data_IF_581092222130
#
_entry.id   IF_581092222130
#
_cell.length_a   1.000
_cell.length_b   1.000
_cell.length_c   1.000
_cell.angle_alpha   90.00
_cell.angle_beta   90.00
_cell.angle_gamma   90.00
#
_symmetry.space_group_name_H-M   'P 1'
#
loop_
_entity.id
_entity.type
_entity.pdbx_description
1 polymer ?
#
# COMPACT_ATOMS: atom_id res chain seq x y z
N UNK A 1 20.15 -21.18 -13.24
CA UNK A 1 20.51 -20.29 -13.69
C UNK A 1 21.89 -19.89 -14.60
N UNK A 2 22.57 -19.69 -13.73
CA UNK A 2 24.24 -19.73 -14.11
C UNK A 2 25.24 -20.88 -14.57
N UNK A 3 24.83 -21.68 -14.55
CA UNK A 3 24.86 -23.32 -14.86
C UNK A 3 25.24 -23.12 -15.99
N UNK A 4 24.83 -22.47 -17.23
CA UNK A 4 24.86 -22.44 -18.69
C UNK A 4 24.86 -21.05 -19.64
N UNK A 5 24.98 -20.05 -18.51
CA UNK A 5 25.55 -18.80 -19.00
C UNK A 5 25.15 -17.43 -17.23
N UNK A 6 26.50 -16.83 -17.75
CA UNK A 6 26.52 -15.94 -16.46
C UNK A 6 26.08 -14.68 -16.78
N UNK A 7 26.19 -14.38 -18.29
CA UNK A 7 25.76 -13.15 -18.74
C UNK A 7 24.07 -13.00 -18.59
N UNK A 8 23.51 -13.35 -17.20
CA UNK A 8 21.79 -12.90 -17.31
C UNK A 8 21.39 -11.62 -16.55
N UNK A 9 20.44 -11.31 -17.62
CA UNK A 9 20.12 -9.63 -17.00
C UNK A 9 18.23 -10.21 -17.00
N UNK A 10 17.73 -9.53 -16.05
CA UNK A 10 15.99 -10.06 -15.51
C UNK A 10 15.32 -8.95 -15.64
N UNK A 11 14.47 -8.58 -16.90
CA UNK A 11 13.38 -7.81 -16.70
C UNK A 11 12.18 -8.24 -15.75
N UNK A 12 12.05 -7.09 -14.60
CA UNK A 12 10.69 -8.21 -13.37
C UNK A 12 9.24 -7.17 -14.03
N UNK A 13 7.98 -7.91 -14.24
CA UNK A 13 7.07 -7.30 -14.27
C UNK A 13 6.05 -7.48 -13.42
N UNK A 14 6.29 -6.85 -11.90
CA UNK A 14 5.01 -6.72 -11.02
C UNK A 14 4.65 -5.61 -10.08
N UNK A 15 3.96 -5.44 -9.38
CA UNK A 15 3.49 -4.81 -9.53
C UNK A 15 3.37 -4.02 -7.91
N UNK A 16 4.06 -4.95 -6.98
CA UNK A 16 5.20 -4.82 -5.63
C UNK A 16 6.07 -5.44 -5.67
N UNK A 17 6.74 -5.50 -4.79
CA UNK A 17 7.78 -6.47 -3.75
C UNK A 17 7.83 -7.94 -4.43
N UNK A 18 8.63 -8.74 -5.28
CA UNK A 18 8.05 -9.60 -5.23
C UNK A 18 9.68 -10.52 -4.56
N UNK A 19 9.52 -11.90 -4.23
CA UNK A 19 10.85 -12.60 -3.22
C UNK A 19 11.85 -13.42 -4.48
N UNK A 20 12.85 -13.00 -4.68
CA UNK A 20 14.12 -13.02 -5.13
C UNK A 20 15.43 -13.61 -4.84
N UNK A 21 14.93 -15.27 -4.26
CA UNK A 21 16.30 -15.96 -4.22
C UNK A 21 17.47 -15.79 -5.26
N UNK A 22 17.25 -15.95 -6.43
CA UNK A 22 17.74 -15.78 -7.63
C UNK A 22 18.95 -14.53 -7.72
N UNK A 23 18.58 -13.77 -7.45
CA UNK A 23 18.85 -12.14 -7.73
C UNK A 23 20.85 -12.15 -7.99
N UNK A 24 21.19 -12.70 -7.21
CA UNK A 24 22.73 -13.02 -7.32
C UNK A 24 23.20 -13.47 -8.25
N UNK A 25 22.28 -14.33 -9.02
CA UNK A 25 22.70 -15.40 -9.80
C UNK A 25 22.39 -14.34 -11.31
N UNK A 26 22.54 -13.09 -11.18
CA UNK A 26 21.90 -12.14 -12.44
C UNK A 26 22.87 -10.99 -11.95
N UNK A 27 23.71 -10.54 -13.39
CA UNK A 27 24.50 -9.14 -13.50
C UNK A 27 23.56 -8.21 -13.19
N UNK A 28 22.31 -8.26 -13.80
CA UNK A 28 21.48 -6.87 -14.00
C UNK A 28 20.24 -7.21 -14.05
N UNK A 29 19.35 -6.36 -13.19
CA UNK A 29 17.43 -6.40 -12.75
C UNK A 29 17.32 -5.22 -13.34
N UNK A 30 16.71 -5.03 -14.55
CA UNK A 30 15.41 -4.71 -14.10
C UNK A 30 13.73 -4.13 -13.99
N UNK A 31 13.48 -3.63 -12.89
CA UNK A 31 12.25 -3.46 -12.37
C UNK A 31 11.81 -2.55 -13.34
N UNK A 32 10.30 -3.40 -14.52
CA UNK A 32 9.63 -2.54 -15.48
C UNK A 32 8.24 -2.50 -15.18
N UNK A 33 7.75 -3.03 -13.59
CA UNK A 33 6.00 -2.58 -12.95
C UNK A 33 5.65 -3.33 -14.21
N UNK A 34 4.27 -2.38 -13.59
CA UNK A 34 3.06 -3.19 -14.68
C UNK A 34 3.03 -1.90 -15.86
N UNK A 35 3.64 -1.81 -17.10
CA UNK A 35 4.60 -0.74 -17.73
C UNK A 35 3.37 -0.52 -18.95
N UNK A 36 2.16 -0.98 -18.57
CA UNK A 36 1.19 -0.82 -20.02
C UNK A 36 1.33 -1.40 -21.49
N UNK A 37 0.73 -0.82 -22.34
CA UNK A 37 0.93 -1.25 -23.69
C UNK A 37 2.00 -1.10 -24.63
N UNK A 38 3.10 -0.41 -24.11
CA UNK A 38 4.23 0.49 -24.70
C UNK A 38 5.46 -0.23 -23.91
N UNK A 39 5.31 -0.75 -22.68
CA UNK A 39 6.34 -1.40 -22.04
C UNK A 39 7.60 -2.00 -22.34
N UNK A 40 7.24 -2.79 -23.38
CA UNK A 40 7.94 -4.08 -24.36
C UNK A 40 9.22 -3.27 -24.80
N UNK A 41 9.11 -1.90 -25.01
CA UNK A 41 9.17 -0.66 -25.99
C UNK A 41 10.11 -0.06 -25.65
N UNK A 42 9.77 0.13 -24.30
CA UNK A 42 10.64 0.98 -22.78
C UNK A 42 11.18 0.59 -22.60
N UNK A 43 11.37 -0.66 -21.95
CA UNK A 43 12.24 -1.52 -21.69
C UNK A 43 13.42 -2.03 -22.84
N UNK A 44 12.82 -2.14 -23.73
CA UNK A 44 14.23 -2.33 -24.69
C UNK A 44 15.22 -0.83 -25.45
N UNK A 45 14.62 -0.02 -25.16
CA UNK A 45 15.15 1.59 -24.99
C UNK A 45 16.37 1.34 -23.77
N UNK A 46 15.83 0.99 -22.75
CA UNK A 46 16.33 1.01 -21.38
C UNK A 46 17.77 0.13 -21.71
N UNK A 47 17.70 -1.58 -21.85
CA UNK A 47 18.23 -2.29 -22.07
C UNK A 47 19.43 -2.05 -23.24
N UNK A 48 18.73 -1.16 -24.35
CA UNK A 48 20.02 -1.02 -25.79
C UNK A 48 20.95 0.58 -25.17
N UNK A 49 20.42 0.93 -23.76
CA UNK A 49 21.25 2.30 -23.52
C UNK A 49 20.89 3.54 -24.33
N UNK A 50 19.78 3.13 -25.00
CA UNK A 50 19.07 4.28 -26.02
C UNK A 50 18.12 5.60 -25.11
N UNK A 51 17.84 5.05 -23.39
CA UNK A 51 17.45 5.42 -22.80
C UNK A 51 18.34 4.88 -21.64
N UNK A 52 18.58 5.72 -20.50
CA UNK A 52 19.29 5.85 -19.48
C UNK A 52 18.39 5.98 -18.27
N UNK A 53 18.09 5.08 -17.38
CA UNK A 53 17.87 4.68 -16.42
C UNK A 53 17.40 5.64 -15.10
N UNK A 54 16.21 5.85 -15.01
CA UNK A 54 16.14 6.97 -13.58
C UNK A 54 14.99 7.04 -13.07
N UNK A 55 14.50 5.79 -12.73
CA UNK A 55 13.24 5.49 -11.82
C UNK A 55 13.93 5.38 -10.70
N UNK A 56 13.14 5.27 -9.45
CA UNK A 56 13.77 4.93 -8.00
C UNK A 56 12.19 4.21 -6.98
N UNK A 57 12.54 3.62 -6.80
CA UNK A 57 11.60 2.59 -5.89
C UNK A 57 10.82 3.32 -5.27
N UNK A 58 9.32 3.28 -4.98
CA UNK A 58 8.55 3.60 -4.61
C UNK A 58 8.20 3.06 -3.16
N UNK A 59 8.64 1.77 -3.38
CA UNK A 59 8.25 1.08 -2.06
C UNK A 59 9.72 -0.15 -1.47
N UNK A 60 10.30 -0.08 -0.52
CA UNK A 60 10.76 -0.59 0.05
C UNK A 60 11.02 -2.78 -0.44
N UNK A 61 12.00 -2.87 -0.83
CA UNK A 61 12.10 -4.47 -1.11
C UNK A 61 12.69 -4.95 0.36
N UNK A 62 11.83 -5.79 1.13
CA UNK A 62 12.53 -6.76 2.19
C UNK A 62 13.01 -7.94 1.86
N UNK A 63 13.83 -8.51 2.16
CA UNK A 63 15.08 -9.83 2.02
C UNK A 63 13.75 -10.74 2.57
N UNK A 64 12.98 -10.73 3.45
CA UNK A 64 12.04 -11.79 3.96
C UNK A 64 10.59 -11.17 3.60
N UNK A 65 9.76 -11.97 3.70
CA UNK A 65 8.58 -11.24 4.43
C UNK A 65 8.40 -11.23 5.94
N UNK A 66 8.84 -11.97 6.16
CA UNK A 66 8.38 -11.92 7.73
C UNK A 66 9.58 -10.52 8.24
N UNK A 67 10.34 -10.16 7.66
CA UNK A 67 11.08 -8.65 7.93
C UNK A 67 9.69 -7.66 7.58
N UNK A 68 8.97 -7.43 7.44
CA UNK A 68 7.84 -7.08 6.99
C UNK A 68 7.17 -6.31 8.04
N UNK A 69 7.26 -4.99 8.75
CA UNK A 69 6.49 -4.59 9.94
C UNK A 69 4.81 -5.20 10.03
N UNK A 70 4.28 -5.57 9.28
CA UNK A 70 2.78 -5.64 9.00
C UNK A 70 2.72 -7.65 9.44
N UNK A 71 3.81 -8.52 9.52
CA UNK A 71 4.00 -10.09 9.52
C UNK A 71 3.06 -10.41 9.97
N UNK A 72 2.81 -10.07 11.25
CA UNK A 72 2.30 -10.58 12.64
C UNK A 72 0.91 -10.07 12.37
N UNK A 73 -0.03 -9.25 12.32
CA UNK A 73 -0.97 -8.67 12.04
C UNK A 73 -1.83 -8.41 10.99
N UNK A 74 -1.38 -8.70 9.61
CA UNK A 74 -1.89 -8.51 8.21
C UNK A 74 -2.18 -10.39 7.82
N UNK A 75 -3.47 -10.13 6.98
CA UNK A 75 -4.17 -9.63 6.71
C UNK A 75 -5.11 -9.49 8.13
N UNK A 76 -5.04 -9.38 9.51
CA UNK A 76 -5.85 -9.58 10.58
C UNK A 76 -6.70 -10.82 11.21
N UNK A 77 -7.83 -10.62 12.13
CA UNK A 77 -8.89 -11.34 12.18
C UNK A 77 -9.60 -11.79 11.34
N UNK A 78 -10.88 -11.73 11.45
CA UNK A 78 -11.96 -11.95 10.74
C UNK A 78 -12.90 -10.69 10.52
N UNK A 79 -12.66 -9.45 11.37
CA UNK A 79 -13.24 -8.54 11.04
C UNK A 79 -12.21 -7.68 11.31
N UNK A 80 -11.66 -7.38 11.91
CA UNK A 80 -10.97 -6.17 11.72
C UNK A 80 -9.42 -6.72 11.62
N UNK A 81 -8.60 -5.60 11.01
CA UNK A 81 -7.36 -5.61 10.98
C UNK A 81 -6.69 -4.10 11.63
N UNK A 82 -5.77 -4.56 12.19
CA UNK A 82 -5.10 -3.37 13.31
C UNK A 82 -3.62 -3.11 12.78
N UNK A 83 -3.31 -1.88 12.10
CA UNK A 83 -2.69 -1.08 12.14
C UNK A 83 -1.05 -1.01 13.63
N UNK A 84 -0.40 -1.87 14.05
CA UNK A 84 -0.18 -1.60 15.04
C UNK A 84 1.23 -1.46 14.77
N UNK A 85 1.41 -0.85 13.51
CA UNK A 85 3.19 -0.32 13.10
C UNK A 85 2.82 0.82 13.06
N UNK A 86 1.82 1.56 13.42
CA UNK A 86 1.55 3.09 13.41
C UNK A 86 2.17 3.86 12.31
N UNK A 87 2.73 4.13 12.34
CA UNK A 87 3.83 5.38 11.33
C UNK A 87 5.27 4.55 10.83
N UNK A 88 5.16 3.72 11.25
CA UNK A 88 6.59 2.74 10.86
C UNK A 88 5.99 1.60 9.66
N UNK A 89 5.46 2.61 8.61
CA UNK A 89 5.63 1.50 7.50
C UNK A 89 6.69 2.02 6.34
N UNK A 90 6.43 1.01 5.46
CA UNK A 90 8.27 0.59 4.61
C UNK A 90 9.49 1.13 4.94
N UNK A 91 10.35 1.99 4.68
CA UNK A 91 11.65 2.80 4.81
C UNK A 91 11.39 3.35 6.10
N UNK A 92 10.56 4.00 6.83
CA UNK A 92 10.35 4.27 8.32
C UNK A 92 10.54 3.65 9.07
N UNK A 93 9.90 1.91 9.18
CA UNK A 93 10.17 0.93 10.03
C UNK A 93 11.39 0.47 9.71
N UNK A 94 11.73 -0.30 8.48
CA UNK A 94 13.63 -0.61 8.29
C UNK A 94 14.37 0.26 8.78
N UNK A 95 14.11 2.17 8.32
CA UNK A 95 15.49 3.11 8.72
C UNK A 95 15.76 3.05 10.31
N UNK A 96 14.58 3.46 10.85
CA UNK A 96 14.76 3.21 12.21
C UNK A 96 15.45 2.40 12.80
N UNK A 97 14.79 1.41 12.63
CA UNK A 97 15.39 -0.38 13.31
C UNK A 97 16.35 -0.87 12.77
N UNK A 98 17.32 -0.40 11.65
CA UNK A 98 18.32 -0.60 11.25
C UNK A 98 18.02 -2.31 10.21
N UNK A 99 16.53 -2.09 9.76
CA UNK A 99 16.46 -3.96 9.30
C UNK A 99 16.60 -3.87 7.54
N UNK A 100 17.66 -4.67 7.28
CA UNK A 100 18.56 -5.02 6.28
C UNK A 100 17.05 -4.98 5.44
N UNK A 101 17.42 -3.89 3.89
CA UNK A 101 16.19 -4.47 2.98
C UNK A 101 17.31 -5.01 1.75
N UNK A 102 16.45 -5.39 0.92
CA UNK A 102 17.40 -5.87 -0.58
C UNK A 102 17.31 -4.47 -1.57
N UNK A 103 16.64 -3.84 -1.69
CA UNK A 103 16.52 -2.21 -2.50
C UNK A 103 15.64 -1.83 -1.12
N UNK A 104 16.68 -0.27 -0.88
CA UNK A 104 15.76 0.59 -0.10
C UNK A 104 14.63 1.44 -0.97
N UNK A 105 13.61 2.44 0.08
CA UNK A 105 12.78 3.28 -1.00
C UNK A 105 13.63 4.39 -1.26
N UNK A 106 13.51 4.44 -2.22
CA UNK A 106 14.05 5.86 -3.38
C UNK A 106 15.53 5.17 -4.08
N UNK A 107 15.27 4.30 -4.00
CA UNK A 107 16.87 3.14 -4.54
C UNK A 107 16.58 3.33 -6.14
N UNK A 108 17.69 3.33 -7.14
CA UNK A 108 17.69 3.27 -8.46
C UNK A 108 18.77 3.47 -9.15
N UNK A 109 19.31 2.73 -9.94
CA UNK A 109 20.88 3.15 -10.55
C UNK A 109 20.39 3.92 -12.01
N UNK A 110 21.86 4.23 -12.13
CA UNK A 110 21.53 4.99 -13.69
C UNK A 110 22.85 4.15 -14.60
N UNK A 111 22.89 4.51 -15.60
CA UNK A 111 24.17 4.33 -16.67
C UNK A 111 24.98 5.49 -16.55
N UNK A 112 25.10 6.60 -15.46
CA UNK A 112 25.86 7.25 -15.37
C UNK A 112 26.08 7.71 -13.68
N UNK A 113 27.27 8.37 -13.48
CA UNK A 113 26.91 8.70 -11.71
C UNK A 113 26.98 10.06 -11.76
N UNK A 114 26.24 10.32 -10.56
CA UNK A 114 26.39 12.06 -9.91
C UNK A 114 26.56 12.15 -8.68
N UNK A 115 26.99 13.64 -8.50
CA UNK A 115 27.89 13.99 -7.60
C UNK A 115 26.94 15.14 -6.61
N UNK A 116 27.38 15.57 -5.22
CA UNK A 116 25.84 16.18 -4.28
C UNK A 116 27.30 17.29 -4.07
N UNK A 117 26.58 18.69 -4.07
CA UNK A 117 27.63 19.45 -3.17
C UNK A 117 26.76 20.24 -2.02
N UNK A 118 26.82 20.81 -1.29
CA UNK A 118 25.43 21.14 -0.27
C UNK A 118 25.87 22.61 0.02
N UNK A 119 25.10 23.61 0.08
CA UNK A 119 24.85 24.68 0.78
C UNK A 119 23.28 24.85 1.36
N UNK A 120 22.94 24.22 2.83
CA UNK A 120 21.73 24.83 3.02
C UNK A 120 21.22 26.19 3.49
N UNK A 121 20.59 26.85 2.99
CA UNK A 121 20.02 27.62 3.90
C UNK A 121 18.36 27.71 4.76
N UNK A 122 17.98 28.53 5.59
CA UNK A 122 16.81 28.64 6.77
C UNK A 122 15.38 28.61 5.95
N UNK A 123 15.45 28.50 4.68
CA UNK A 123 13.82 27.80 4.51
C UNK A 123 13.83 27.30 3.08
N UNK A 124 14.90 26.72 2.54
CA UNK A 124 15.20 25.75 2.12
C UNK A 124 16.24 24.81 1.75
N UNK A 125 16.39 24.04 0.98
CA UNK A 125 18.06 23.18 0.60
C UNK A 125 18.62 23.83 -0.68
N UNK A 126 19.30 24.24 -0.39
CA UNK A 126 20.35 24.33 -2.06
C UNK A 126 21.39 23.60 -1.98
N UNK A 127 21.47 22.52 -3.14
CA UNK A 127 22.58 22.09 -3.59
C UNK A 127 23.08 21.89 -4.95
N UNK A 128 24.25 21.53 -5.45
CA UNK A 128 25.10 21.69 -7.00
C UNK A 128 24.57 19.99 -7.33
N UNK A 129 24.23 19.81 -8.34
CA UNK A 129 23.82 17.87 -8.58
C UNK A 129 24.95 18.23 -9.78
N UNK A 130 25.48 17.69 -9.83
CA UNK A 130 26.80 17.39 -10.79
C UNK A 130 26.85 16.10 -11.75
N UNK A 131 26.74 15.53 -13.10
CA UNK A 131 26.86 14.03 -13.89
C UNK A 131 28.53 14.24 -13.96
N UNK A 132 29.14 13.30 -12.95
CA UNK A 132 30.21 12.76 -13.17
C UNK A 132 30.29 12.04 -14.03
N UNK A 133 29.46 10.79 -14.80
CA UNK A 133 29.83 9.94 -15.70
C UNK A 133 29.86 10.56 -17.24
N UNK A 134 29.78 9.15 -18.31
CA UNK A 134 29.59 9.89 -20.07
C UNK A 134 28.47 10.24 -20.34
N UNK A 135 27.31 9.46 -19.63
CA UNK A 135 26.36 9.40 -20.52
C UNK A 135 25.39 10.48 -20.17
N UNK A 136 24.47 11.16 -20.66
CA UNK A 136 23.34 11.70 -19.68
C UNK A 136 22.13 11.32 -19.44
N UNK A 137 22.07 11.91 -18.44
CA UNK A 137 21.09 11.08 -17.16
C UNK A 137 19.97 11.50 -16.55
N UNK A 138 19.64 11.39 -15.41
CA UNK A 138 18.54 12.07 -14.78
C UNK A 138 18.58 11.54 -13.59
N UNK A 139 18.74 12.38 -12.03
CA UNK A 139 18.99 11.91 -11.32
C UNK A 139 17.23 12.26 -10.36
N UNK A 140 17.56 11.67 -9.23
CA UNK A 140 16.49 12.19 -8.41
C UNK A 140 16.82 12.25 -6.63
N UNK A 141 16.89 14.03 -6.79
CA UNK A 141 17.62 14.56 -5.01
C UNK A 141 16.23 14.06 -4.24
N UNK A 142 16.41 13.41 -3.35
CA UNK A 142 15.53 13.44 -2.13
C UNK A 142 15.63 14.06 -0.71
N UNK A 143 14.91 14.81 0.08
CA UNK A 143 14.84 15.23 0.90
C UNK A 143 14.24 14.61 1.97
N UNK A 144 15.15 14.44 3.24
CA UNK A 144 14.85 13.55 4.33
C UNK A 144 14.90 14.69 5.36
N UNK A 145 13.84 14.71 6.26
CA UNK A 145 13.40 15.12 7.64
C UNK A 145 13.72 14.45 8.77
N UNK A 146 15.15 14.06 9.49
CA UNK A 146 14.94 13.83 10.90
C UNK A 146 14.78 14.54 11.96
N UNK A 147 14.34 13.82 13.31
CA UNK A 147 14.13 14.91 14.40
C UNK A 147 15.15 14.27 15.36
N UNK A 148 15.87 14.66 16.27
CA UNK A 148 16.77 14.37 17.45
C UNK A 148 15.85 14.09 18.69
N UNK A 149 15.02 14.60 18.72
CA UNK A 149 14.02 14.91 20.14
C UNK A 149 13.13 13.30 20.64
N UNK A 150 12.92 13.18 21.45
CA UNK A 150 12.38 11.87 21.84
C UNK A 150 11.22 12.28 23.00
N UNK A 151 10.46 13.55 22.21
CA UNK A 151 9.21 13.89 23.03
C UNK A 151 8.04 13.32 22.57
N UNK A 152 8.27 12.84 21.47
CA UNK A 152 7.44 12.02 20.38
C UNK A 152 8.18 10.95 19.41
N UNK A 153 7.51 9.84 19.49
CA UNK A 153 8.08 8.80 18.54
C UNK A 153 7.76 8.94 17.16
N UNK A 154 9.03 9.00 16.21
CA UNK A 154 9.26 9.72 15.08
C UNK A 154 9.82 8.39 14.30
N UNK A 155 9.39 7.97 12.73
CA UNK A 155 10.72 7.68 12.13
C UNK A 155 11.79 8.37 12.37
N UNK A 156 13.09 7.55 11.91
CA UNK A 156 14.68 7.63 12.10
C UNK A 156 14.38 9.50 11.01
N UNK A 157 13.83 9.27 9.96
CA UNK A 157 13.89 10.35 8.82
C UNK A 157 12.44 9.96 7.99
N UNK A 158 12.11 11.28 7.34
CA UNK A 158 10.88 11.37 6.66
C UNK A 158 10.88 12.03 5.53
N UNK A 159 10.77 11.65 4.15
CA UNK A 159 10.53 12.25 3.07
C UNK A 159 9.81 13.09 2.88
N UNK A 160 10.57 14.71 2.50
CA UNK A 160 9.94 15.86 2.72
C UNK A 160 9.79 16.72 1.47
N UNK A 161 10.35 16.16 0.23
CA UNK A 161 10.47 16.68 -0.82
C UNK A 161 11.44 15.88 -2.08
N UNK A 162 11.34 15.91 -3.29
CA UNK A 162 12.31 15.95 -3.93
C UNK A 162 12.17 16.19 -5.62
N UNK A 163 13.47 15.96 -6.06
CA UNK A 163 13.89 16.73 -7.28
C UNK A 163 14.50 16.17 -8.27
N UNK A 164 13.86 15.85 -9.49
CA UNK A 164 14.43 15.46 -10.59
C UNK A 164 15.13 16.12 -11.63
N UNK A 165 16.34 15.98 -11.69
CA UNK A 165 16.75 17.03 -12.88
C UNK A 165 17.74 16.36 -13.88
N UNK A 166 17.61 16.76 -14.94
CA UNK A 166 18.66 16.36 -16.27
C UNK A 166 19.51 16.78 -16.26
N UNK A 167 21.02 16.15 -16.44
CA UNK A 167 22.46 16.23 -16.74
C UNK A 167 23.29 16.12 -17.85
N UNK A 168 23.79 16.62 -19.46
CA UNK A 168 24.68 16.06 -19.82
C UNK A 168 25.63 15.77 -19.16
N UNK A 169 26.57 15.04 -19.71
CA UNK A 169 27.88 14.59 -18.84
C UNK A 169 28.50 15.69 -18.58
N UNK A 170 29.29 15.69 -17.36
CA UNK A 170 30.00 17.09 -16.90
C UNK A 170 29.26 18.06 -16.46
N UNK A 171 27.63 17.95 -16.51
CA UNK A 171 26.95 19.23 -16.38
C UNK A 171 26.80 19.17 -14.97
N UNK A 172 26.55 20.45 -14.29
CA UNK A 172 26.14 20.95 -12.66
C UNK A 172 25.11 21.99 -12.97
N UNK A 173 23.82 21.60 -11.56
CA UNK A 173 23.15 22.52 -11.94
C UNK A 173 22.57 22.30 -10.45
N UNK A 174 22.17 23.77 -10.19
CA UNK A 174 22.19 24.11 -8.81
C UNK A 174 20.66 23.62 -8.88
N UNK A 175 20.33 23.08 -7.37
CA UNK A 175 18.77 22.54 -7.18
C UNK A 175 18.58 23.44 -5.83
N UNK A 176 17.29 23.55 -5.69
CA UNK A 176 16.66 24.18 -4.62
C UNK A 176 15.69 23.47 -3.98
N UNK A 177 15.46 22.98 -2.89
CA UNK A 177 13.41 22.28 -2.34
C UNK A 177 13.25 23.29 -1.65
N UNK A 178 12.31 23.68 -1.24
CA UNK A 178 11.50 24.21 -0.24
C UNK A 178 11.03 24.10 0.51
N UNK A 179 11.29 24.78 1.84
CA UNK A 179 10.16 23.54 3.00
C UNK A 179 8.98 24.43 2.68
N UNK A 180 8.08 23.53 3.25
CA UNK A 180 6.58 23.96 3.43
C UNK A 180 5.94 23.91 4.46
N UNK A 181 4.40 23.62 5.14
CA UNK A 181 3.79 23.70 5.81
C UNK A 181 4.00 22.11 6.53
N UNK A 182 4.42 21.29 5.27
CA UNK A 182 4.09 19.91 6.01
C UNK A 182 5.36 19.23 6.75
N UNK A 183 7.15 19.95 6.33
CA UNK A 183 8.35 19.87 6.25
C UNK A 183 8.28 19.52 7.70
N UNK A 184 7.98 20.03 9.15
CA UNK A 184 8.42 19.71 9.88
C UNK A 184 7.26 19.15 10.95
N UNK A 185 5.80 19.22 10.47
CA UNK A 185 4.78 19.22 11.08
C UNK A 185 4.52 17.39 11.68
N UNK A 186 4.05 17.67 12.30
CA UNK A 186 3.20 15.95 13.15
C UNK A 186 2.30 16.41 13.13
N UNK A 187 1.20 15.32 13.49
CA UNK A 187 -0.19 15.73 13.93
C UNK A 187 -0.56 14.62 15.16
N UNK A 188 -1.15 15.98 15.93
CA UNK A 188 -1.25 16.14 17.34
C UNK A 188 -2.63 14.93 17.79
N UNK A 189 -2.70 14.22 18.22
CA UNK A 189 -3.88 13.69 18.54
C UNK A 189 -5.02 14.11 19.55
N UNK A 190 -4.33 14.98 20.83
CA UNK A 190 -4.51 15.33 21.72
C UNK A 190 -4.93 16.87 21.43
N UNK A 191 -4.98 17.57 20.60
CA UNK A 191 -5.38 19.30 19.61
C UNK A 191 -5.60 18.89 18.79
N UNK A 192 -5.94 17.53 17.84
CA UNK A 192 -6.62 17.53 16.81
C UNK A 192 -5.97 17.93 15.82
N UNK A 193 -4.91 18.61 15.82
CA UNK A 193 -4.44 19.34 15.15
C UNK A 193 -2.81 19.18 14.46
N UNK A 194 -2.38 19.76 13.01
CA UNK A 194 -1.40 19.77 12.94
C UNK A 194 -0.30 20.75 13.45
N UNK A 195 1.08 20.43 13.93
CA UNK A 195 1.88 21.22 14.67
C UNK A 195 2.90 20.96 14.86
N UNK A 196 4.02 22.03 14.66
CA UNK A 196 5.50 21.40 15.07
C UNK A 196 6.50 21.82 16.25
N UNK A 197 7.40 20.64 16.29
CA UNK A 197 7.80 20.19 17.70
C UNK A 197 8.65 21.03 17.76
N UNK A 198 9.12 22.17 18.61
CA UNK A 198 10.55 22.84 19.14
C UNK A 198 11.97 21.90 19.19
N UNK A 199 12.44 21.78 18.24
CA UNK A 199 13.72 21.05 18.35
C UNK A 199 14.79 20.84 17.30
N UNK A 200 15.80 20.66 17.43
CA UNK A 200 16.45 20.46 15.92
C UNK A 200 16.84 19.65 14.93
N UNK A 201 16.46 19.56 13.80
CA UNK A 201 15.91 18.83 12.94
C UNK A 201 17.31 18.39 12.07
N UNK A 202 17.29 17.06 11.55
CA UNK A 202 18.23 16.54 10.83
C UNK A 202 17.58 16.85 9.74
N UNK A 203 18.17 17.71 8.53
CA UNK A 203 18.10 18.04 6.88
C UNK A 203 19.13 17.14 5.82
N UNK A 204 18.57 16.06 5.58
CA UNK A 204 18.86 15.46 4.63
C UNK A 204 18.95 15.29 3.14
N UNK A 205 19.97 15.67 2.36
CA UNK A 205 19.82 15.08 1.20
C UNK A 205 20.53 13.67 0.26
N UNK A 206 19.50 13.13 -0.45
CA UNK A 206 20.36 11.50 -0.81
C UNK A 206 19.67 11.31 -2.17
N UNK A 207 20.68 10.06 -2.49
CA UNK A 207 19.88 10.00 -3.45
C UNK A 207 19.02 8.16 -3.88
N UNK A 208 18.91 7.41 -1.89
CA UNK A 208 17.90 6.89 -2.15
C UNK A 208 18.17 6.75 -0.44
N UNK A 209 16.81 6.42 0.30
CA UNK A 209 16.59 6.33 1.93
C UNK A 209 17.74 5.88 2.79
N UNK A 210 18.82 4.97 2.03
CA UNK A 210 19.67 4.54 2.53
C UNK A 210 21.33 5.65 2.14
N UNK A 211 21.54 5.58 1.03
CA UNK A 211 22.51 6.99 0.32
C UNK A 211 22.21 8.13 0.75
N UNK A 212 22.32 8.77 2.11
CA UNK A 212 22.56 10.34 2.64
C UNK A 212 23.56 10.69 1.81
N UNK A 213 23.94 11.65 1.47
CA UNK A 213 24.94 12.35 0.37
C UNK A 213 25.51 13.58 1.61
N UNK A 214 24.87 13.93 1.97
CA UNK A 214 24.84 15.33 2.62
C UNK A 214 24.04 15.79 3.96
N UNK A 215 24.04 16.38 4.84
CA UNK A 215 23.62 16.39 6.50
C UNK A 215 23.67 18.04 6.86
N UNK A 216 22.57 18.56 7.38
CA UNK A 216 22.56 19.40 8.05
C UNK A 216 21.98 19.85 9.22
N UNK A 217 21.78 20.88 10.18
CA UNK A 217 20.75 20.97 11.11
C UNK A 217 20.25 22.30 11.28
N UNK A 218 19.03 22.43 11.68
CA UNK A 218 18.09 23.21 11.45
C UNK A 218 17.31 23.32 12.75
N UNK A 219 17.61 24.45 14.11
CA UNK A 219 16.67 24.46 15.07
C UNK A 219 15.21 25.44 14.32
N UNK A 220 13.74 24.82 14.41
CA UNK A 220 12.64 24.95 14.55
C UNK A 220 11.81 25.28 15.81
N UNK A 221 11.61 26.43 15.68
CA UNK A 221 10.67 26.78 16.73
C UNK A 221 8.98 26.15 16.72
N UNK A 222 8.34 25.51 18.30
CA UNK A 222 7.57 24.64 17.92
C UNK A 222 6.47 25.63 18.45
N UNK A 223 5.26 24.98 17.85
CA UNK A 223 3.91 25.81 17.79
C UNK A 223 3.12 25.24 19.21
N UNK A 224 3.25 24.10 20.10
CA UNK A 224 2.66 23.70 20.95
C UNK A 224 3.60 23.48 22.54
N UNK A 225 3.25 23.41 23.42
CA UNK A 225 3.87 23.03 24.27
C UNK A 225 2.64 21.47 24.92
N UNK A 226 1.59 21.11 23.92
CA UNK A 226 1.09 20.02 24.55
C UNK A 226 1.76 18.82 24.18
N UNK A 227 2.24 17.91 24.60
CA UNK A 227 2.71 16.79 23.93
C UNK A 227 1.45 15.00 23.87
N UNK A 228 1.46 15.10 22.64
CA UNK A 228 -0.17 13.49 22.54
C UNK A 228 0.68 12.76 23.32
N UNK A 229 2.03 11.84 23.72
CA UNK A 229 2.25 10.39 24.20
C UNK A 229 2.79 10.59 25.51
N UNK A 230 3.17 9.67 26.24
CA UNK A 230 3.38 9.43 27.64
C UNK A 230 4.80 8.69 26.98
N UNK A 231 6.08 8.55 27.12
CA UNK A 231 7.08 7.54 26.62
C UNK A 231 7.13 6.63 27.14
N UNK A 232 7.01 6.46 28.64
CA UNK A 232 6.98 5.11 29.29
C UNK A 232 5.95 4.28 29.18
N UNK A 233 4.36 4.89 28.83
CA UNK A 233 3.62 3.92 28.71
C UNK A 233 3.45 3.46 26.94
N UNK A 234 4.29 3.70 26.40
CA UNK A 234 4.46 3.70 24.56
C UNK A 234 5.78 3.49 24.87
N UNK A 235 6.56 2.84 25.19
CA UNK A 235 8.14 2.95 24.95
C UNK A 235 8.75 1.71 23.96
N UNK A 236 7.42 0.99 23.51
CA UNK A 236 7.95 0.29 22.00
C UNK A 236 8.06 1.06 20.59
N UNK A 237 7.13 2.02 20.69
CA UNK A 237 6.82 2.84 19.50
C UNK A 237 8.31 3.65 19.71
N UNK A 238 8.61 4.19 21.04
CA UNK A 238 10.05 5.35 21.13
C UNK A 238 10.66 3.93 20.17
N UNK A 239 11.19 2.98 20.67
CA UNK A 239 12.42 2.47 20.47
C UNK A 239 12.34 1.70 19.23
N UNK A 240 11.16 1.76 18.70
CA UNK A 240 10.51 0.95 16.92
C UNK A 240 10.38 -0.01 16.99
N UNK A 241 10.54 -0.86 18.31
CA UNK A 241 10.06 -1.96 18.63
C UNK A 241 8.74 -2.67 18.33
N UNK A 242 7.91 -2.34 16.83
CA UNK A 242 6.44 -2.30 16.66
C UNK A 242 6.34 -3.78 16.27
N UNK A 243 6.90 -5.08 15.56
CA UNK A 243 6.91 -6.42 15.31
C UNK A 243 6.07 -6.89 16.49
N UNK A 244 5.82 -6.79 17.54
CA UNK A 244 5.19 -7.61 18.42
C UNK A 244 4.42 -6.63 19.36
N UNK A 245 3.31 -5.52 18.98
CA UNK A 245 2.96 -4.87 20.26
C UNK A 245 1.67 -5.43 20.79
N UNK A 246 1.92 -5.63 22.02
CA UNK A 246 0.46 -5.82 23.04
C UNK A 246 -0.73 -5.42 22.90
N UNK A 247 -1.97 -5.60 23.25
CA UNK A 247 -2.68 -4.93 23.18
C UNK A 247 -3.24 -3.70 24.20
N UNK A 248 -2.79 -4.10 25.13
CA UNK A 248 -3.02 -2.91 26.11
C UNK A 248 -2.06 -2.03 25.90
N UNK A 249 -0.73 -2.32 25.21
CA UNK A 249 -0.03 -1.23 24.38
C UNK A 249 -0.82 -0.39 23.39
N UNK A 250 -0.87 -0.84 22.27
CA UNK A 250 -1.80 -0.40 21.10
C UNK A 250 -3.11 0.41 21.58
N UNK A 251 -4.18 0.04 22.88
CA UNK A 251 -4.96 0.50 22.99
C UNK A 251 -4.93 1.40 23.22
N UNK A 252 -3.99 1.67 24.24
CA UNK A 252 -3.06 3.10 24.60
C UNK A 252 -2.89 4.23 23.69
N UNK A 253 -2.25 3.74 22.63
CA UNK A 253 -2.09 4.62 21.47
C UNK A 253 -3.24 5.32 21.00
N UNK A 254 -4.31 4.64 20.78
CA UNK A 254 -5.74 4.67 20.18
C UNK A 254 -6.56 5.01 20.96
N UNK A 255 -6.30 5.45 22.49
CA UNK A 255 -7.40 5.77 23.41
C UNK A 255 -8.27 5.00 22.96
N UNK A 256 -8.44 4.06 22.85
CA UNK A 256 -9.68 2.99 23.15
C UNK A 256 -9.62 1.56 23.30
N UNK A 257 -10.61 0.80 23.52
CA UNK A 257 -10.38 -0.71 23.64
C UNK A 257 -10.44 -1.30 21.79
N UNK A 258 -9.67 -2.51 22.14
CA UNK A 258 -9.94 -3.11 20.48
C UNK A 258 -11.23 -3.47 20.13
N UNK A 259 -11.59 -3.12 19.02
CA UNK A 259 -12.42 -3.93 18.51
C UNK A 259 -12.80 -5.33 18.48
N UNK A 260 -14.07 -5.94 18.46
CA UNK A 260 -14.16 -7.22 18.13
C UNK A 260 -13.62 -7.81 17.30
N UNK A 261 -12.85 -8.62 16.97
CA UNK A 261 -11.60 -9.04 16.00
C UNK A 261 -12.45 -10.24 15.61
N UNK A 262 -13.65 -11.03 16.09
CA UNK A 262 -14.21 -12.58 15.62
C UNK A 262 -15.25 -11.89 14.90
N UNK A 263 -15.82 -12.70 14.12
CA UNK A 263 -17.75 -12.37 13.66
C UNK A 263 -18.37 -13.27 15.00
N UNK A 264 -19.60 -11.90 14.79
CA UNK A 264 -20.61 -12.35 15.53
C UNK A 264 -21.78 -14.13 14.69
N UNK A 265 -21.23 -14.76 15.11
CA UNK A 265 -21.87 -16.03 14.91
C UNK A 265 -23.39 -16.30 15.21
N UNK A 266 -23.68 -15.52 16.16
CA UNK A 266 -24.86 -14.96 16.65
C UNK A 266 -25.77 -14.52 15.63
N UNK A 267 -25.53 -13.64 15.17
CA UNK A 267 -26.29 -12.30 14.23
C UNK A 267 -26.79 -12.89 13.03
N UNK A 268 -27.99 -12.33 12.27
CA UNK A 268 -28.13 -12.93 10.89
C UNK A 268 -27.18 -12.21 9.93
N UNK A 269 -26.42 -12.64 8.89
CA UNK A 269 -26.32 -11.71 8.10
C UNK A 269 -26.56 -10.65 7.45
N UNK A 270 -25.69 -9.52 7.12
CA UNK A 270 -26.19 -8.61 6.44
C UNK A 270 -25.29 -8.37 5.16
N UNK A 271 -25.52 -7.11 4.36
CA UNK A 271 -25.18 -6.45 3.21
C UNK A 271 -23.89 -6.46 3.27
N UNK A 272 -23.14 -6.72 4.00
CA UNK A 272 -21.29 -6.54 4.42
C UNK A 272 -20.60 -7.84 4.32
N UNK A 273 -21.59 -8.73 5.10
CA UNK A 273 -21.18 -10.03 5.17
C UNK A 273 -21.12 -10.87 3.85
N UNK A 274 -19.63 -11.66 3.95
CA UNK A 274 -19.67 -12.71 2.52
C UNK A 274 -20.03 -13.80 2.27
N UNK A 275 -19.81 -14.23 1.14
CA UNK A 275 -20.45 -15.86 1.00
C UNK A 275 -19.68 -16.78 2.04
N UNK A 276 -18.85 -16.38 2.69
CA UNK A 276 -17.98 -17.70 3.39
C UNK A 276 -18.11 -17.64 4.51
N UNK A 277 -19.21 -16.43 4.77
CA UNK A 277 -20.06 -16.53 6.04
C UNK A 277 -21.11 -17.41 6.34
N UNK A 278 -21.76 -17.88 5.06
CA UNK A 278 -23.09 -18.85 4.87
C UNK A 278 -22.39 -19.92 5.89
N UNK A 279 -21.46 -20.17 6.14
CA UNK A 279 -21.33 -21.64 6.77
C UNK A 279 -21.59 -21.44 8.02
N UNK A 280 -21.97 -20.59 8.68
CA UNK A 280 -22.85 -20.23 10.27
C UNK A 280 -23.92 -19.93 10.19
N UNK A 281 -24.52 -19.48 8.70
CA UNK A 281 -25.69 -18.78 8.73
C UNK A 281 -26.88 -19.45 9.44
N UNK A 282 -28.33 -19.09 9.58
CA UNK A 282 -29.63 -19.90 10.40
C UNK A 282 -30.06 -20.31 9.04
N UNK A 283 -29.80 -20.13 8.00
CA UNK A 283 -30.32 -21.01 6.90
C UNK A 283 -30.03 -22.04 6.60
N UNK A 284 -30.66 -23.55 6.34
CA UNK A 284 -30.03 -24.36 6.16
C UNK A 284 -29.32 -24.13 4.23
N UNK A 285 -30.45 -23.24 3.50
CA UNK A 285 -30.05 -23.31 2.00
C UNK A 285 -28.44 -22.15 2.15
N UNK A 286 -28.15 -21.78 2.65
CA UNK A 286 -26.71 -20.97 2.89
C UNK A 286 -25.55 -21.77 3.26
N UNK A 287 -25.64 -22.54 4.00
CA UNK A 287 -25.30 -23.67 4.45
C UNK A 287 -24.69 -24.76 3.12
N UNK A 288 -25.71 -25.21 3.00
CA UNK A 288 -25.87 -25.76 1.15
C UNK A 288 -24.56 -25.12 0.49
N UNK A 289 -25.75 -24.12 0.01
CA UNK A 289 -24.38 -22.55 -1.15
C UNK A 289 -22.86 -22.61 -0.57
N UNK A 290 -22.80 -22.95 0.58
CA UNK A 290 -21.15 -22.74 1.34
C UNK A 290 -20.79 -23.99 0.75
N UNK A 291 -21.30 -25.03 1.17
CA UNK A 291 -20.82 -26.76 0.72
C UNK A 291 -20.34 -27.28 -0.52
N UNK A 292 -21.15 -26.50 -1.06
CA UNK A 292 -21.39 -26.65 -2.81
C UNK A 292 -20.25 -25.90 -3.35
N UNK A 293 -20.02 -24.46 -3.40
CA UNK A 293 -18.72 -23.55 -3.58
C UNK A 293 -17.79 -24.43 -2.78
N UNK A 294 -17.11 -24.73 -1.74
CA UNK A 294 -16.16 -25.50 -1.91
C UNK A 294 -16.08 -26.72 -2.05
N UNK A 295 -16.94 -27.59 -2.70
CA UNK A 295 -17.21 -28.56 -2.84
C UNK A 295 -16.32 -28.49 -5.09
N UNK A 296 -17.05 -27.21 -5.64
CA UNK A 296 -17.10 -26.91 -7.00
C UNK A 296 -15.22 -26.41 -6.64
N UNK A 297 -14.74 -25.86 -5.91
CA UNK A 297 -13.55 -25.70 -5.72
C UNK A 297 -12.42 -26.99 -5.78
N UNK A 298 -12.41 -27.49 -4.93
CA UNK A 298 -11.93 -28.53 -4.63
C UNK A 298 -11.84 -29.65 -5.77
N UNK A 299 -13.07 -30.14 -6.21
CA UNK A 299 -13.64 -30.59 -7.64
C UNK A 299 -12.55 -30.11 -8.57
N UNK A 300 -12.33 -28.67 -9.20
CA UNK A 300 -11.53 -27.54 -9.73
C UNK A 300 -9.94 -27.72 -10.30
N UNK A 301 -9.91 -27.80 -8.63
CA UNK A 301 -8.55 -28.06 -8.58
C UNK A 301 -8.07 -29.79 -8.75
N UNK A 302 -8.80 -30.77 -8.35
CA UNK A 302 -8.53 -32.03 -8.91
C UNK A 302 -8.02 -31.93 -10.60
N UNK A 303 -9.08 -31.68 -10.97
CA UNK A 303 -9.14 -31.36 -12.73
C UNK A 303 -7.84 -30.66 -13.01
N UNK A 304 -7.16 -29.93 -12.49
CA UNK A 304 -5.96 -29.12 -13.00
C UNK A 304 -6.80 -27.66 -13.45
N UNK A 305 -7.98 -27.18 -13.19
CA UNK A 305 -8.06 -25.96 -13.49
C UNK A 305 -8.23 -25.18 -12.10
N UNK A 306 -6.86 -24.75 -11.69
CA UNK A 306 -6.42 -24.31 -10.41
C UNK A 306 -6.92 -22.63 -10.35
N UNK A 307 -6.13 -22.07 -11.70
CA UNK A 307 -6.96 -20.53 -12.38
C UNK A 307 -8.21 -20.16 -12.07
N UNK A 308 -9.59 -20.94 -12.45
CA UNK A 308 -10.69 -20.80 -12.25
C UNK A 308 -10.77 -20.86 -11.26
N UNK A 309 -10.47 -22.15 -10.63
CA UNK A 309 -10.97 -22.24 -8.84
C UNK A 309 -10.31 -21.19 -7.95
N UNK A 310 -9.07 -20.37 -8.35
CA UNK A 310 -8.49 -19.24 -7.31
C UNK A 310 -9.88 -18.08 -7.59
N UNK A 311 -10.21 -17.93 -8.79
CA UNK A 311 -10.86 -16.52 -9.65
C UNK A 311 -12.31 -16.89 -8.82
N UNK A 312 -13.06 -17.85 -8.98
CA UNK A 312 -13.85 -17.81 -8.05
C UNK A 312 -13.96 -18.15 -6.23
N UNK A 313 -12.51 -18.26 -5.63
CA UNK A 313 -12.12 -17.89 -3.83
C UNK A 313 -12.22 -16.76 -3.85
N UNK A 314 -11.59 -15.69 -5.06
CA UNK A 314 -10.96 -14.61 -4.94
C UNK A 314 -12.66 -13.56 -5.34
N UNK A 315 -13.52 -13.78 -6.25
CA UNK A 315 -14.11 -13.37 -6.93
C UNK A 315 -16.10 -13.22 -6.25
N UNK A 316 -16.17 -14.81 -5.72
CA UNK A 316 -17.28 -14.96 -5.19
C UNK A 316 -17.14 -15.27 -3.51
N UNK A 317 -16.54 -16.05 -3.65
CA UNK A 317 -16.33 -16.92 -1.80
C UNK A 317 -16.33 -15.44 -1.03
N UNK A 318 -15.36 -14.55 -1.16
CA UNK A 318 -14.71 -13.41 -0.26
C UNK A 318 -15.76 -12.40 -0.71
N UNK A 319 -16.98 -12.11 -1.31
CA UNK A 319 -17.77 -10.95 -2.20
C UNK A 319 -19.01 -10.79 -0.89
N UNK A 320 -18.91 -9.61 -0.45
CA UNK A 320 -20.09 -9.07 0.23
C UNK A 320 -21.19 -9.07 -0.54
N UNK A 321 -22.32 -9.13 0.10
CA UNK A 321 -23.43 -9.54 -0.54
C UNK A 321 -23.83 -8.45 -1.36
N UNK A 322 -23.69 -7.53 -0.65
CA UNK A 322 -24.21 -6.16 -1.78
C UNK A 322 -23.52 -5.61 -2.71
N UNK A 323 -21.98 -6.11 -3.04
CA UNK A 323 -21.35 -6.29 -4.49
C UNK A 323 -21.81 -6.81 -5.84
N UNK A 324 -22.46 -7.95 -5.30
CA UNK A 324 -23.83 -8.90 -6.53
C UNK A 324 -24.75 -7.20 -6.83
N UNK A 325 -25.59 -6.14 -6.32
CA UNK A 325 -26.08 -5.47 -7.20
C UNK A 325 -25.15 -4.89 -8.49
N UNK A 326 -24.12 -4.85 -7.34
CA UNK A 326 -22.67 -3.82 -8.94
C UNK A 326 -22.56 -4.66 -10.02
N UNK A 327 -21.69 -6.04 -9.21
CA UNK A 327 -20.94 -6.76 -10.54
C UNK A 327 -21.72 -7.75 -11.46
N UNK A 328 -23.43 -7.68 -11.41
CA UNK A 328 -24.14 -8.26 -11.72
C UNK A 328 -24.47 -7.45 -13.61
N UNK A 329 -23.97 -6.43 -13.54
CA UNK A 329 -24.36 -5.65 -14.50
C UNK A 329 -25.73 -4.99 -14.59
N UNK A 330 -26.40 -4.62 -13.61
CA UNK A 330 -28.01 -4.74 -13.25
C UNK A 330 -28.79 -6.14 -13.30
N UNK A 331 -28.48 -7.04 -13.09
CA UNK A 331 -29.17 -8.45 -13.49
C UNK A 331 -30.05 -8.38 -11.82
N UNK A 332 -29.00 -8.28 -10.77
CA UNK A 332 -29.60 -7.69 -9.72
C UNK A 332 -29.40 -6.32 -8.99
N UNK A 333 -30.53 -6.03 -8.65
CA UNK A 333 -30.65 -4.73 -7.80
C UNK A 333 -30.14 -4.85 -6.32
N UNK A 334 -30.50 -3.76 -5.26
CA UNK A 334 -30.14 -3.52 -3.82
C UNK A 334 -31.75 -4.37 -2.95
N UNK A 335 -32.88 -3.93 -3.49
CA UNK A 335 -34.44 -5.07 -3.30
C UNK A 335 -33.89 -6.28 -3.07
N UNK A 336 -33.41 -6.60 -4.18
CA UNK A 336 -32.93 -8.19 -4.87
C UNK A 336 -32.10 -9.15 -3.82
N UNK A 337 -31.50 -7.94 -3.23
CA UNK A 337 -30.09 -8.65 -2.09
C UNK A 337 -30.28 -9.14 -0.78
N UNK A 338 -31.55 -7.51 -0.86
CA UNK A 338 -32.46 -8.22 0.47
C UNK A 338 -33.38 -9.56 0.24
N UNK A 339 -33.61 -9.45 -0.35
CA UNK A 339 -33.91 -10.99 -0.76
C UNK A 339 -33.44 -12.13 -0.68
N UNK A 340 -32.35 -11.95 -0.80
CA UNK A 340 -31.35 -12.86 -0.79
C UNK A 340 -31.05 -13.01 0.56
N UNK A 341 -30.63 -12.11 1.66
CA UNK A 341 -30.44 -12.51 2.88
C UNK A 341 -31.83 -12.72 3.60
N UNK A 342 -32.87 -12.46 3.46
CA UNK A 342 -33.62 -13.14 3.90
C UNK A 342 -34.10 -14.22 3.91
N UNK A 343 -33.01 -15.03 2.82
CA UNK A 343 -33.28 -16.40 2.19
C UNK A 343 -32.19 -17.36 3.46
N UNK A 344 -30.82 -16.37 3.18
CA UNK A 344 -29.80 -16.82 3.78
C UNK A 344 -30.01 -17.22 5.14
N UNK A 345 -30.65 -16.04 5.58
CA UNK A 345 -30.89 -15.99 7.41
C UNK A 345 -32.17 -16.78 7.53
N UNK A 346 -32.57 -17.73 6.77
CA UNK A 346 -33.36 -18.84 7.39
C UNK A 346 -34.82 -18.66 6.39
N UNK A 347 -35.23 -17.24 5.62
CA UNK A 347 -36.53 -16.81 5.62
C UNK A 347 -36.86 -17.43 3.76
N UNK A 348 -36.37 -18.89 3.87
CA UNK A 348 -36.33 -18.92 2.14
C UNK A 348 -37.34 -18.62 1.10
N UNK A 349 -38.85 -18.92 1.61
CA UNK A 349 -39.77 -18.57 1.20
C UNK A 349 -40.38 -17.34 0.56
N UNK A 350 -39.97 -16.63 2.06
CA UNK A 350 -40.51 -15.02 1.84
C UNK A 350 -39.39 -14.25 1.41
N UNK A 351 -37.78 -14.77 1.08
CA UNK A 351 -36.69 -14.21 0.48
C UNK A 351 -36.79 -13.91 -1.26
N UNK A 352 -37.44 -15.31 -1.76
CA UNK A 352 -37.78 -16.18 -2.49
C UNK A 352 -38.86 -15.31 -3.42
N UNK A 353 -40.07 -14.98 -2.78
CA UNK A 353 -40.87 -14.08 -3.27
C UNK A 353 -40.72 -12.54 -2.95
N UNK A 354 -39.84 -11.92 -2.31
CA UNK A 354 -39.33 -11.23 -2.66
C UNK A 354 -38.66 -10.76 -3.84
N UNK A 355 -37.84 -11.66 -3.96
CA UNK A 355 -36.68 -11.30 -5.20
C UNK A 355 -37.81 -11.62 -6.41
N UNK A 356 -38.59 -12.34 -6.43
CA UNK A 356 -39.62 -12.21 -7.77
C UNK A 356 -40.65 -10.77 -7.73
N UNK A 357 -41.24 -10.60 -6.54
CA UNK A 357 -41.58 -9.33 -6.92
C UNK A 357 -40.45 -8.19 -7.01
N UNK A 358 -39.49 -7.63 -6.85
CA UNK A 358 -38.71 -7.18 -7.21
C UNK A 358 -37.94 -7.21 -8.78
N UNK A 359 -37.65 -8.32 -9.13
CA UNK A 359 -37.83 -8.48 -10.30
C UNK A 359 -38.87 -8.55 -11.42
N UNK A 360 -39.94 -8.40 -11.30
CA UNK A 360 -41.11 -8.00 -11.67
C UNK A 360 -41.30 -6.29 -11.60
N UNK A 361 -40.64 -5.48 -10.67
CA UNK A 361 -40.66 -4.20 -10.74
C UNK A 361 -39.53 -3.58 -11.86
N UNK A 362 -38.43 -4.42 -11.60
CA UNK A 362 -37.44 -3.89 -12.23
C UNK A 362 -37.60 -4.05 -13.77
N UNK A 363 -38.00 -5.38 -14.11
CA UNK A 363 -38.56 -5.50 -15.68
C UNK A 363 -39.36 -4.48 -15.67
N UNK A 364 -40.63 -4.12 -15.30
CA UNK A 364 -41.58 -3.22 -15.93
C UNK A 364 -41.06 -1.66 -15.51
N UNK A 365 -39.84 -1.26 -14.96
CA UNK A 365 -39.23 -0.16 -15.08
C UNK A 365 -38.35 -0.12 -16.57
N UNK A 366 -37.45 -1.23 -16.84
CA UNK A 366 -36.96 -1.30 -18.38
C UNK A 366 -37.76 -1.05 -19.14
N UNK A 367 -38.61 -1.64 -19.12
CA UNK A 367 -39.44 -1.40 -20.63
C UNK A 367 -39.98 -0.13 -20.29
N UNK A 368 -40.50 0.48 -19.27
CA UNK A 368 -40.85 2.21 -19.14
C UNK A 368 -40.01 2.88 -19.76
N UNK A 369 -38.26 2.65 -19.22
CA UNK A 369 -37.32 3.63 -19.93
C UNK A 369 -36.90 3.42 -21.15
N UNK A 370 -37.28 2.62 -21.52
CA UNK A 370 -37.14 2.00 -23.15
C UNK A 370 -38.21 2.43 -23.85
N UNK A 371 -39.22 2.75 -23.34
CA UNK A 371 -40.35 3.11 -23.79
C UNK A 371 -40.35 5.32 -23.80
N UNK A 372 -39.91 5.58 -23.22
CA UNK A 372 -39.40 7.10 -23.01
C UNK A 372 -38.10 7.00 -24.10
N UNK A 373 -37.16 6.18 -23.63
CA UNK A 373 -36.30 6.74 -24.52
C UNK A 373 -36.28 6.70 -26.29
N UNK A 374 -37.57 5.62 -26.44
CA UNK A 374 -37.49 5.70 -28.08
C UNK A 374 -38.41 7.27 -28.36
N UNK A 375 -39.24 7.81 -27.24
CA UNK A 375 -40.01 8.62 -27.38
C UNK A 375 -39.17 9.97 -27.90
N UNK A 376 -37.92 9.99 -26.66
CA UNK A 376 -37.23 11.39 -27.09
C UNK A 376 -36.58 11.29 -27.74
N UNK A 377 -36.19 10.15 -29.16
CA UNK A 377 -35.28 10.37 -30.22
C UNK A 377 -36.46 10.25 -31.41
N UNK A 378 -37.52 10.42 -30.94
CA UNK A 378 -38.29 10.82 -32.18
C UNK A 378 -38.47 12.81 -31.58
#
# INVERSE_FOLDING_TARGET
MNQVNENIIVVLSCGSEVKMPWVNQTKGLLHGYLSGQAGAKAMLKIITGLVNPSGKLAESYPIKYEDTPTYHYFPGKEVSVEYREAQFIGYRYYDTNNIPVRYPFGYGLSYTSFSYDIKVAHNRVEFTLTNTGKQAGKEIAQLYIGSVSNQIFRAKKELKGFSKVFLMPGESKRVSILFNEQTFRYYNVKTSQWEIEENNYQIMIGSSSEEIRLSAELFVKGTTSIMPYEPTKLSPYYNGDITNIADQVFEKLIERKLPQANWNRTQPLDYNDTIAQCQYAKGLFARFIFHALRFVHKFLWKIGKQSTANLIMMSVYHMPFRGYARMTGGAINMPMVGGILMIVNGHFFKGLAHIFKETRKMKKLKKQKKIVSLMNQL
#
